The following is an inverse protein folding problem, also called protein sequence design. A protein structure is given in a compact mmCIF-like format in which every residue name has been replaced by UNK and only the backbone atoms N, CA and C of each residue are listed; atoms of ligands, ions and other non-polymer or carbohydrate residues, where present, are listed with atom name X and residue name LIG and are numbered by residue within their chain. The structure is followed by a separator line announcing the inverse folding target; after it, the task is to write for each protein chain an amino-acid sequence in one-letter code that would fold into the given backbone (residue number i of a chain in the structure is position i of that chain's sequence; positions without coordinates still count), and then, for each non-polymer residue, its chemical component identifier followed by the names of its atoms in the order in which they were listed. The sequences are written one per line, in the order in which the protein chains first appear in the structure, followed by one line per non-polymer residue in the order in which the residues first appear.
data_IF_972512477366
#
_entry.id   IF_972512477366
#
_cell.length_a   1.000
_cell.length_b   1.000
_cell.length_c   1.000
_cell.angle_alpha   90.00
_cell.angle_beta   90.00
_cell.angle_gamma   90.00
#
_symmetry.space_group_name_H-M   'P 1'
#
loop_
_entity.id
_entity.type
_entity.pdbx_description
1 polymer ?
#
# COMPACT_ATOMS: atom_id res chain seq x y z
N UNK A 1 16.89 -4.06 -0.16
CA UNK A 1 15.70 -2.75 -0.86
C UNK A 1 14.90 -3.81 -1.36
N UNK A 2 13.95 -4.27 -0.60
CA UNK A 2 12.90 -4.70 -1.76
C UNK A 2 12.23 -4.44 -2.34
N UNK A 3 12.04 -4.18 -3.79
CA UNK A 3 11.87 -4.11 -4.88
C UNK A 3 10.14 -3.78 -4.86
N UNK A 4 9.04 -2.94 -5.38
CA UNK A 4 7.79 -3.28 -5.35
C UNK A 4 7.16 -2.00 -4.81
N UNK A 5 5.66 -2.02 -4.45
CA UNK A 5 5.10 -0.99 -4.43
C UNK A 5 4.96 -0.73 -2.53
N UNK A 6 4.97 0.41 -2.30
CA UNK A 6 5.53 0.89 -0.82
C UNK A 6 3.78 1.60 -0.72
N UNK A 7 3.43 0.69 0.64
CA UNK A 7 2.41 1.36 1.29
C UNK A 7 2.70 2.03 2.55
N UNK A 8 2.73 2.94 3.83
CA UNK A 8 2.57 2.86 5.20
C UNK A 8 1.11 3.60 5.25
N UNK A 9 1.06 3.21 6.35
CA UNK A 9 -0.06 3.63 7.15
C UNK A 9 0.20 3.58 9.05
N UNK A 10 -1.06 3.95 9.57
CA UNK A 10 -0.98 3.65 10.85
C UNK A 10 -1.53 2.52 10.98
N UNK A 11 -1.04 2.26 12.37
CA UNK A 11 -1.51 0.95 13.03
C UNK A 11 -3.29 1.32 13.26
N UNK A 12 -3.46 1.93 13.42
CA UNK A 12 -4.74 3.34 13.76
C UNK A 12 -5.62 3.48 12.52
N UNK A 13 -5.10 3.39 11.43
CA UNK A 13 -5.98 4.01 10.25
C UNK A 13 -6.86 3.43 10.12
N UNK A 14 -8.15 4.09 9.71
CA UNK A 14 -9.13 4.15 9.19
C UNK A 14 -9.67 2.85 8.52
N UNK A 15 -10.60 2.10 8.83
CA UNK A 15 -10.45 0.22 8.35
C UNK A 15 -11.26 0.78 7.12
N UNK A 16 -12.24 1.21 6.70
CA UNK A 16 -12.62 2.40 5.83
C UNK A 16 -11.63 2.55 4.52
N UNK A 17 -10.78 3.32 4.95
CA UNK A 17 -9.62 2.82 4.26
C UNK A 17 -9.11 2.12 3.52
N UNK A 18 -8.52 1.37 4.39
CA UNK A 18 -7.82 0.12 4.34
C UNK A 18 -8.92 -1.03 3.15
N UNK A 19 -10.22 -0.80 3.63
CA UNK A 19 -11.02 -1.64 2.58
C UNK A 19 -10.84 -1.15 0.97
N UNK A 20 -11.18 0.11 0.67
CA UNK A 20 -10.75 0.68 -0.21
C UNK A 20 -9.64 0.45 -1.32
N UNK A 21 -8.46 0.36 -0.34
CA UNK A 21 -6.85 -0.48 -0.45
C UNK A 21 -7.50 -1.48 -1.41
N UNK A 22 -7.75 -2.37 -0.56
CA UNK A 22 -7.85 -3.83 -0.89
C UNK A 22 -9.37 -3.78 -1.60
N UNK A 23 -10.05 -3.13 -2.52
CA UNK A 23 -10.55 -3.16 -3.52
C UNK A 23 -10.18 -2.74 -4.47
N UNK A 24 -9.24 -1.46 -4.21
CA UNK A 24 -8.35 -1.05 -5.42
C UNK A 24 -7.10 -1.92 -6.24
N UNK A 25 -6.49 -2.59 -5.13
CA UNK A 25 -5.57 -3.83 -5.12
C UNK A 25 -5.90 -4.51 -6.58
N UNK A 26 -7.06 -5.41 -5.69
CA UNK A 26 -7.77 -6.45 -6.61
C UNK A 26 -8.18 -6.00 -8.30
N UNK A 27 -8.60 -4.98 -8.19
CA UNK A 27 -8.78 -4.67 -9.70
C UNK A 27 -7.85 -4.26 -10.38
N UNK A 28 -6.57 -3.82 -10.18
CA UNK A 28 -5.21 -3.83 -10.57
C UNK A 28 -4.37 -4.62 -9.96
N UNK A 29 -4.62 -6.01 -10.29
CA UNK A 29 -3.68 -6.88 -10.09
C UNK A 29 -2.54 -7.21 -11.08
N UNK A 30 -1.25 -7.78 -10.57
CA UNK A 30 -0.39 -7.53 -11.61
C UNK A 30 0.84 -8.67 -11.02
N UNK A 31 2.00 -8.33 -11.24
CA UNK A 31 3.45 -8.79 -10.58
C UNK A 31 4.22 -8.54 -9.88
N UNK A 32 4.27 -6.63 -9.34
CA UNK A 32 4.60 -6.19 -8.97
C UNK A 32 4.22 -6.75 -7.08
N UNK A 33 5.11 -6.54 -6.55
CA UNK A 33 5.04 -7.35 -4.88
C UNK A 33 4.56 -6.11 -4.30
N UNK A 34 3.38 -6.05 -3.17
CA UNK A 34 3.19 -4.98 -2.19
C UNK A 34 4.01 -4.77 -0.94
N UNK A 35 4.74 -3.70 -0.72
CA UNK A 35 5.14 -4.28 1.11
C UNK A 35 4.96 -2.87 2.06
N UNK A 36 4.28 -3.45 3.19
CA UNK A 36 3.30 -2.86 3.94
C UNK A 36 4.26 -2.08 5.03
N UNK A 37 3.92 -1.16 5.64
CA UNK A 37 5.52 -0.25 5.65
C UNK A 37 3.99 0.26 7.48
N UNK A 38 3.84 -0.50 8.84
CA UNK A 38 2.67 -0.62 9.94
C UNK A 38 3.28 0.46 10.50
N UNK A 39 2.80 1.66 11.11
CA UNK A 39 3.16 2.36 11.96
C UNK A 39 2.97 2.51 13.12
N UNK A 40 3.23 2.55 14.40
CA UNK A 40 2.41 2.69 15.65
C UNK A 40 3.91 3.74 16.07
N UNK A 41 2.77 3.89 17.66
CA UNK A 41 4.00 4.81 18.29
C UNK A 41 5.20 4.58 18.65
N UNK A 42 5.72 3.32 19.07
CA UNK A 42 6.79 3.03 18.96
C UNK A 42 8.02 2.74 18.07
N UNK A 43 7.29 2.03 17.04
CA UNK A 43 8.31 1.25 15.93
C UNK A 43 7.26 1.61 14.31
N UNK A 44 7.82 1.34 13.44
CA UNK A 44 7.37 0.72 11.98
C UNK A 44 7.44 -0.82 11.73
N UNK A 45 6.30 -1.39 11.81
CA UNK A 45 6.29 -2.62 10.86
C UNK A 45 6.84 -3.16 9.79
N UNK A 46 7.49 -3.79 8.89
CA UNK A 46 7.69 -3.99 7.30
C UNK A 46 7.35 -5.65 7.55
N UNK A 47 5.90 -5.86 6.42
CA UNK A 47 5.39 -6.78 5.68
C UNK A 47 5.08 -6.65 4.28
N UNK A 48 5.68 -7.91 4.11
CA UNK A 48 5.21 -7.73 2.39
C UNK A 48 4.02 -8.92 1.89
N UNK A 49 2.91 -8.65 1.11
CA UNK A 49 1.86 -9.04 1.12
C UNK A 49 2.26 -10.08 0.44
N UNK A 50 1.69 -11.60 0.87
CA UNK A 50 1.69 -12.65 -0.12
C UNK A 50 0.08 -12.79 -0.53
N UNK A 51 -1.08 -11.83 -0.41
CA UNK A 51 -2.13 -12.32 -0.88
C UNK A 51 -2.58 -11.30 -2.67
N UNK A 52 -1.65 -9.86 -2.19
CA UNK A 52 -1.99 -8.58 -3.16
C UNK A 52 -0.70 -8.45 -4.15
N UNK A 53 -0.47 -8.35 -5.27
CA UNK A 53 0.62 -7.94 -6.17
C UNK A 53 -0.09 -7.42 -7.43
N UNK A 54 0.07 -6.08 -8.05
CA UNK A 54 -0.20 -5.10 -8.44
C UNK A 54 0.35 -4.50 -9.69
N UNK A 55 -0.33 -4.29 -10.63
CA UNK A 55 0.78 -3.57 -11.92
C UNK A 55 1.61 -2.22 -11.82
N UNK A 56 1.28 -1.44 -10.44
CA UNK A 56 2.09 -0.34 -10.56
C UNK A 56 1.49 0.83 -11.32
N UNK A 57 0.29 0.83 -12.05
CA UNK A 57 -0.18 1.80 -12.88
C UNK A 57 0.22 3.55 -12.40
N UNK A 58 0.30 4.03 -13.29
CA UNK A 58 -0.22 5.65 -12.55
C UNK A 58 -1.33 5.58 -11.99
N UNK A 59 -2.29 5.70 -12.61
CA UNK A 59 -4.13 5.36 -12.15
C UNK A 59 -3.84 4.54 -11.44
N UNK A 60 -3.21 3.58 -10.83
CA UNK A 60 -3.18 2.95 -9.65
C UNK A 60 -2.92 3.74 -8.12
N UNK A 61 -1.40 4.11 -8.48
CA UNK A 61 -0.88 5.20 -7.61
C UNK A 61 -1.43 6.21 -7.45
N UNK A 62 -2.01 6.93 -8.34
CA UNK A 62 -2.95 8.19 -7.85
C UNK A 62 -4.24 8.02 -7.10
N UNK A 63 -4.75 6.82 -7.07
CA UNK A 63 -5.97 6.39 -6.33
C UNK A 63 -5.49 5.91 -4.94
N UNK A 64 -4.19 5.33 -4.96
CA UNK A 64 -3.35 4.93 -3.10
C UNK A 64 -3.23 6.58 -2.61
N UNK A 65 -2.75 6.75 -3.29
CA UNK A 65 -2.23 8.21 -2.69
C UNK A 65 -3.58 9.19 -2.57
N UNK A 66 -4.43 9.26 -2.77
CA UNK A 66 -5.84 10.15 -2.82
C UNK A 66 -6.67 9.22 -1.56
N UNK A 67 -5.57 8.32 -1.04
CA UNK A 67 -6.38 7.50 0.08
C UNK A 67 -5.49 7.68 1.21
N UNK A 68 -4.17 7.85 1.30
CA UNK A 68 -3.41 7.76 1.99
C UNK A 68 -2.17 8.51 2.49
N UNK A 69 -2.51 9.74 1.19
CA UNK A 69 -1.90 11.02 1.11
C UNK A 69 -0.76 10.08 0.08
N UNK A 70 0.17 11.83 -0.56
CA UNK A 70 1.12 11.03 -1.53
C UNK A 70 2.82 10.55 -0.99
N UNK A 71 2.80 11.23 0.56
CA UNK A 71 4.23 10.68 1.08
C UNK A 71 3.49 9.01 1.78
N UNK A 72 2.91 8.81 1.54
CA UNK A 72 2.71 7.29 1.65
C UNK A 72 2.89 6.08 0.72
N UNK A 73 2.99 6.48 -0.44
CA UNK A 73 3.05 5.66 -1.81
C UNK A 73 4.53 5.71 -2.09
N UNK A 74 5.47 4.87 -2.49
CA UNK A 74 6.12 4.95 -3.28
C UNK A 74 6.83 3.82 -3.93
N UNK A 75 7.66 3.63 -4.89
CA UNK A 75 8.11 2.37 -5.73
C UNK A 75 9.57 2.20 -5.29
N UNK A 76 10.58 1.04 -5.22
CA UNK A 76 11.32 0.82 -4.92
C UNK A 76 11.56 -0.34 -6.07
#
# INVERSE_FOLDING_TARGET
FCKGIHIRFSADEDRNKLKKIVTLLKKYKGDIPLNLHIETREKTYRAVSVDYSANASKSLLAKLRSIVGEDSIWIS
#
